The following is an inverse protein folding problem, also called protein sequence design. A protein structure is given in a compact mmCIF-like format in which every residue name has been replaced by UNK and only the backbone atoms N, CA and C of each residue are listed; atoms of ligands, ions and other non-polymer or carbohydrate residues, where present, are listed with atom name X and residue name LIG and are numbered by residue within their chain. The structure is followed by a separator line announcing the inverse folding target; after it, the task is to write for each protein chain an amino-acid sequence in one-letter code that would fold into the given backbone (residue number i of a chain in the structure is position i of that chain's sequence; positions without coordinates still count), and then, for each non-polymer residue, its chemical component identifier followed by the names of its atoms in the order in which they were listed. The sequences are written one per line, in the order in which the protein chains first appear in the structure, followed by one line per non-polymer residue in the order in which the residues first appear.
data_IF_859947555845
#
_entry.id   IF_859947555845
#
_cell.length_a   1.000
_cell.length_b   1.000
_cell.length_c   1.000
_cell.angle_alpha   90.00
_cell.angle_beta   90.00
_cell.angle_gamma   90.00
#
_symmetry.space_group_name_H-M   'P 1'
#
loop_
_entity.id
_entity.type
_entity.pdbx_description
1 polymer ?
#
# COMPACT_ATOMS: atom_id res chain seq x y z
N UNK A 1 -8.75 20.22 -2.05
CA UNK A 1 -8.93 19.08 -2.74
C UNK A 1 -9.20 17.99 -1.14
N UNK A 2 -10.19 17.80 -1.47
CA UNK A 2 -9.94 16.36 -0.06
C UNK A 2 -8.91 15.11 -0.38
N UNK A 3 -8.17 14.85 0.98
CA UNK A 3 -6.60 13.74 0.53
C UNK A 3 -7.41 12.30 0.08
N UNK A 4 -8.52 12.11 -0.16
CA UNK A 4 -9.06 10.97 -0.53
C UNK A 4 -8.96 11.26 -2.47
N UNK A 5 -9.33 12.31 -2.49
CA UNK A 5 -9.13 12.82 -4.34
C UNK A 5 -7.57 12.95 -4.44
N UNK A 6 -6.64 13.19 -3.75
CA UNK A 6 -5.45 13.29 -3.93
C UNK A 6 -4.86 11.92 -3.98
N UNK A 7 -5.36 11.18 -2.99
CA UNK A 7 -5.13 9.51 -3.03
C UNK A 7 -5.75 8.51 -4.25
N UNK A 8 -6.62 9.22 -5.07
CA UNK A 8 -7.18 8.83 -5.88
C UNK A 8 -7.12 8.85 -6.91
N UNK A 9 -6.00 10.37 -7.43
CA UNK A 9 -5.65 10.82 -8.45
C UNK A 9 -3.92 9.92 -8.57
N UNK A 10 -2.86 10.03 -7.05
CA UNK A 10 -2.10 9.50 -7.47
C UNK A 10 -2.24 7.99 -7.73
N UNK A 11 -3.19 7.34 -7.66
CA UNK A 11 -3.12 5.26 -7.83
C UNK A 11 -3.50 5.38 -9.29
N UNK A 12 -4.77 6.44 -9.93
CA UNK A 12 -4.86 6.92 -11.36
C UNK A 12 -3.30 6.70 -12.18
N UNK A 13 -2.84 7.80 -11.94
CA UNK A 13 -1.30 8.06 -12.55
C UNK A 13 -0.46 6.71 -12.24
N UNK A 14 -0.19 6.58 -11.58
CA UNK A 14 0.52 5.20 -10.77
C UNK A 14 0.06 3.84 -11.76
N UNK A 15 -1.47 3.88 -11.95
CA UNK A 15 -1.96 2.41 -13.25
C UNK A 15 -1.38 2.86 -14.14
N UNK A 16 -1.84 4.38 -14.98
CA UNK A 16 -1.34 4.30 -16.08
C UNK A 16 0.06 4.18 -16.33
N UNK A 17 1.29 4.71 -15.58
CA UNK A 17 2.54 4.12 -16.07
C UNK A 17 2.45 2.96 -15.92
N UNK A 18 1.76 2.22 -15.10
CA UNK A 18 2.16 0.64 -15.37
C UNK A 18 1.82 0.04 -16.51
N UNK A 19 0.91 0.44 -17.11
CA UNK A 19 0.01 0.36 -18.39
C UNK A 19 1.31 0.20 -19.42
N UNK A 20 1.77 1.52 -19.59
CA UNK A 20 2.55 2.17 -20.58
C UNK A 20 3.82 1.19 -20.63
N UNK A 21 4.22 0.71 -19.15
CA UNK A 21 5.32 -0.75 -19.34
C UNK A 21 4.81 -1.83 -19.92
N UNK A 22 3.86 -1.91 -18.75
CA UNK A 22 3.45 -3.21 -19.99
C UNK A 22 3.38 -3.84 -21.65
N UNK A 23 3.20 -2.10 -21.74
CA UNK A 23 2.75 -1.73 -23.43
C UNK A 23 4.61 -2.02 -24.63
N UNK A 24 4.79 -1.38 -23.55
CA UNK A 24 6.46 -1.57 -24.09
C UNK A 24 7.03 -3.40 -23.91
N UNK A 25 7.11 -3.79 -22.81
CA UNK A 25 7.45 -4.82 -22.06
C UNK A 25 6.79 -5.81 -23.73
N UNK A 26 5.75 -5.80 -24.00
CA UNK A 26 4.81 -6.10 -25.09
C UNK A 26 5.77 -6.10 -26.34
N UNK A 27 5.88 -5.09 -26.83
CA UNK A 27 6.21 -4.50 -27.96
C UNK A 27 7.58 -5.09 -27.85
N UNK A 28 8.76 -5.10 -27.21
CA UNK A 28 9.97 -5.78 -27.00
C UNK A 28 10.15 -6.96 -27.12
N UNK A 29 8.74 -7.92 -26.72
CA UNK A 29 8.69 -9.43 -26.72
C UNK A 29 8.71 -9.40 -28.31
N UNK A 30 7.66 -8.77 -28.91
CA UNK A 30 7.54 -9.19 -30.37
C UNK A 30 8.50 -8.58 -30.93
N UNK A 31 9.59 -7.62 -30.34
CA UNK A 31 10.53 -7.03 -31.60
C UNK A 31 12.17 -8.08 -31.65
N UNK A 32 11.78 -8.86 -30.59
CA UNK A 32 12.90 -9.66 -29.88
C UNK A 32 12.45 -11.17 -30.60
N UNK A 33 11.15 -11.70 -30.59
CA UNK A 33 11.07 -13.06 -31.71
C UNK A 33 10.99 -12.31 -33.13
N UNK A 34 10.76 -11.10 -33.80
CA UNK A 34 10.58 -11.25 -34.78
C UNK A 34 12.66 -11.25 -35.26
N UNK A 35 13.22 -10.37 -34.77
CA UNK A 35 14.76 -10.73 -34.98
C UNK A 35 15.19 -11.91 -34.54
N UNK A 36 15.29 -12.81 -33.38
CA UNK A 36 15.44 -13.85 -33.84
C UNK A 36 14.73 -14.69 -34.60
N UNK A 37 13.46 -14.86 -35.38
CA UNK A 37 13.27 -14.97 -36.46
C UNK A 37 13.60 -14.71 -37.91
N UNK A 38 14.19 -13.79 -38.18
CA UNK A 38 15.34 -13.09 -38.60
C UNK A 38 16.69 -13.71 -39.15
N UNK A 39 16.97 -13.90 -37.65
CA UNK A 39 18.45 -14.43 -37.62
C UNK A 39 18.57 -15.88 -38.24
N UNK A 40 17.67 -16.49 -38.28
CA UNK A 40 17.05 -17.76 -38.43
C UNK A 40 16.86 -18.14 -39.66
N UNK A 41 16.53 -16.77 -40.38
CA UNK A 41 16.13 -16.83 -41.94
C UNK A 41 17.69 -16.90 -42.78
N UNK A 42 18.24 -15.43 -42.04
CA UNK A 42 19.32 -15.13 -43.17
C UNK A 42 20.61 -15.94 -42.34
N UNK A 43 21.27 -16.98 -41.17
CA UNK A 43 21.57 -18.50 -40.99
C UNK A 43 21.11 -19.48 -42.43
N UNK A 44 20.02 -19.40 -42.80
CA UNK A 44 19.26 -20.56 -43.59
C UNK A 44 20.31 -19.91 -45.16
N UNK A 45 19.85 -18.88 -45.33
CA UNK A 45 20.79 -18.12 -46.72
C UNK A 45 21.82 -18.48 -46.32
N UNK A 46 23.06 -18.06 -45.35
CA UNK A 46 24.25 -18.19 -45.25
C UNK A 46 24.73 -19.30 -45.73
N UNK A 47 24.10 -20.85 -44.96
CA UNK A 47 24.29 -21.89 -45.24
C UNK A 47 24.44 -22.62 -46.64
N UNK A 48 23.69 -21.64 -47.85
CA UNK A 48 23.59 -21.84 -49.24
C UNK A 48 22.97 -22.81 -49.30
N UNK A 49 22.03 -23.23 -48.67
CA UNK A 49 21.01 -24.38 -49.15
C UNK A 49 19.77 -23.24 -50.47
N UNK A 50 19.78 -22.68 -50.12
CA UNK A 50 18.69 -21.77 -50.50
C UNK A 50 18.96 -21.08 -52.06
N UNK A 51 20.00 -19.95 -51.47
CA UNK A 51 20.49 -18.98 -52.90
C UNK A 51 22.30 -19.29 -52.35
N UNK A 52 22.76 -19.34 -53.97
CA UNK A 52 24.26 -19.08 -54.15
C UNK A 52 25.17 -17.84 -53.74
N UNK A 53 25.46 -17.87 -52.60
CA UNK A 53 26.18 -16.45 -52.29
C UNK A 53 27.55 -16.24 -53.10
N UNK A 54 27.92 -14.74 -53.30
CA UNK A 54 29.54 -14.70 -53.94
C UNK A 54 30.35 -14.42 -52.36
N UNK A 55 31.51 -14.25 -52.46
CA UNK A 55 32.08 -14.36 -51.40
C UNK A 55 31.85 -12.82 -50.69
N UNK A 56 32.20 -11.91 -51.51
CA UNK A 56 31.62 -10.56 -50.68
C UNK A 56 30.26 -10.40 -50.36
N UNK A 57 29.19 -10.95 -50.80
CA UNK A 57 28.08 -11.54 -50.08
C UNK A 57 27.60 -11.99 -48.86
N UNK A 58 28.65 -13.05 -48.64
CA UNK A 58 28.55 -13.95 -47.93
C UNK A 58 29.47 -12.98 -46.46
N UNK A 59 30.41 -12.15 -46.90
CA UNK A 59 31.38 -11.71 -45.52
C UNK A 59 29.83 -10.14 -45.20
N UNK A 60 29.48 -9.74 -45.98
CA UNK A 60 28.33 -9.04 -45.15
C UNK A 60 27.02 -9.68 -44.99
N UNK A 61 26.80 -10.69 -45.25
CA UNK A 61 25.76 -11.50 -44.01
C UNK A 61 26.35 -11.84 -43.07
N UNK A 62 27.16 -12.22 -42.94
CA UNK A 62 27.53 -12.34 -41.40
C UNK A 62 28.09 -11.31 -40.71
N UNK A 63 28.11 -9.97 -40.89
CA UNK A 63 28.13 -8.93 -40.40
C UNK A 63 26.59 -8.36 -40.04
N UNK A 64 25.78 -8.74 -40.90
CA UNK A 64 24.13 -8.85 -40.65
C UNK A 64 23.88 -9.61 -39.67
N UNK A 65 24.17 -10.35 -39.64
CA UNK A 65 23.76 -11.97 -37.82
C UNK A 65 24.21 -11.27 -37.00
N UNK A 66 26.01 -10.80 -37.14
CA UNK A 66 26.37 -10.37 -35.55
C UNK A 66 25.17 -9.19 -35.47
N UNK A 67 25.23 -8.21 -35.75
CA UNK A 67 24.70 -7.03 -35.55
C UNK A 67 22.71 -7.40 -34.74
N UNK A 68 22.10 -8.28 -35.30
CA UNK A 68 21.33 -9.05 -35.48
C UNK A 68 21.50 -9.65 -33.74
N UNK A 69 22.41 -10.54 -33.88
CA UNK A 69 23.13 -11.35 -32.62
C UNK A 69 22.83 -9.61 -31.14
N UNK A 70 23.81 -9.15 -31.58
CA UNK A 70 23.45 -7.64 -31.05
C UNK A 70 22.25 -7.08 -30.36
N UNK A 71 21.62 -6.88 -31.53
CA UNK A 71 20.47 -6.51 -30.96
C UNK A 71 19.12 -7.20 -30.24
N UNK A 72 19.45 -8.55 -30.96
CA UNK A 72 18.57 -9.45 -29.57
C UNK A 72 19.24 -9.32 -28.34
N UNK A 73 20.38 -9.33 -27.95
CA UNK A 73 21.12 -9.53 -26.58
C UNK A 73 20.45 -8.20 -25.72
N UNK A 74 21.01 -7.09 -26.59
CA UNK A 74 20.37 -5.72 -26.14
C UNK A 74 18.85 -5.72 -25.54
N UNK A 75 17.72 -6.22 -26.68
CA UNK A 75 16.22 -6.49 -26.63
C UNK A 75 15.98 -7.36 -24.73
N UNK A 76 16.85 -8.87 -24.66
CA UNK A 76 16.96 -8.80 -23.64
C UNK A 76 17.52 -8.77 -22.23
N UNK A 77 18.22 -7.35 -22.67
CA UNK A 77 18.84 -7.09 -21.13
C UNK A 77 17.67 -5.87 -21.07
N UNK A 78 17.26 -5.02 -21.77
CA UNK A 78 15.77 -4.15 -21.39
C UNK A 78 14.85 -4.82 -21.44
N UNK A 79 14.59 -5.96 -21.75
CA UNK A 79 13.47 -7.06 -20.95
C UNK A 79 13.36 -6.98 -19.22
N UNK A 80 14.53 -7.89 -18.69
CA UNK A 80 15.41 -7.64 -18.16
C UNK A 80 15.02 -6.61 -16.82
N UNK A 81 15.60 -5.54 -17.65
CA UNK A 81 15.45 -3.93 -17.18
C UNK A 81 14.16 -3.38 -16.49
N UNK A 82 13.32 -3.75 -17.73
CA UNK A 82 11.93 -3.39 -17.84
C UNK A 82 10.76 -3.91 -16.72
N UNK A 83 11.40 -5.68 -16.52
CA UNK A 83 10.78 -6.44 -15.33
C UNK A 83 11.02 -5.93 -14.31
N UNK A 84 12.33 -5.82 -13.82
CA UNK A 84 12.80 -5.55 -12.80
C UNK A 84 12.23 -3.86 -11.84
N UNK A 85 12.10 -3.25 -13.23
CA UNK A 85 11.84 -1.69 -12.65
C UNK A 85 9.91 -2.01 -12.69
N UNK A 86 9.44 -2.68 -13.65
CA UNK A 86 7.78 -3.23 -12.73
C UNK A 86 7.54 -3.79 -11.77
N UNK A 87 8.84 -4.63 -11.50
CA UNK A 87 8.69 -5.36 -10.04
C UNK A 87 8.71 -4.66 -8.94
N UNK A 88 9.73 -3.28 -8.97
CA UNK A 88 10.28 -2.62 -8.07
C UNK A 88 9.04 -1.48 -8.13
N UNK A 89 8.08 -0.78 -9.04
CA UNK A 89 7.05 -0.36 -9.08
C UNK A 89 5.92 -0.51 -8.44
N UNK A 90 5.59 -2.35 -8.66
CA UNK A 90 4.23 -2.74 -8.38
C UNK A 90 5.01 -3.19 -6.47
N UNK A 91 5.96 -3.34 -6.25
CA UNK A 91 6.55 -3.31 -4.47
C UNK A 91 6.38 -2.04 -3.90
N UNK A 92 6.50 -1.38 -4.23
CA UNK A 92 6.74 0.40 -4.01
C UNK A 92 4.91 0.62 -3.53
N UNK A 93 3.83 0.02 -4.90
CA UNK A 93 2.71 0.50 -4.53
C UNK A 93 1.73 -0.12 -3.61
N UNK A 94 2.34 -1.98 -3.64
CA UNK A 94 1.92 -2.26 -1.84
C UNK A 94 2.55 -1.88 -0.83
N UNK A 95 3.54 -1.49 -0.63
CA UNK A 95 4.35 -1.12 0.51
C UNK A 95 3.54 -0.16 0.78
N UNK A 96 3.14 1.26 -0.01
CA UNK A 96 2.74 2.37 0.25
C UNK A 96 1.45 2.24 0.76
N UNK A 97 0.70 1.51 -0.20
CA UNK A 97 -0.75 0.84 0.44
C UNK A 97 -0.99 0.47 1.73
N UNK A 98 0.08 -0.40 1.98
CA UNK A 98 0.33 -1.43 3.25
C UNK A 98 0.51 -0.23 4.80
N UNK A 99 1.07 0.71 4.21
CA UNK A 99 1.25 1.40 5.65
C UNK A 99 0.61 2.14 5.51
N UNK A 100 -0.35 3.36 4.59
CA UNK A 100 -1.64 3.83 4.50
C UNK A 100 -2.71 3.14 5.37
N UNK A 101 -2.51 1.93 4.99
CA UNK A 101 -3.81 0.75 5.89
C UNK A 101 -3.10 0.92 7.60
N UNK A 102 -2.67 0.33 7.66
CA UNK A 102 -1.51 0.62 8.73
C UNK A 102 -1.65 2.05 9.47
N UNK A 103 -1.70 3.10 9.24
CA UNK A 103 -1.91 4.58 9.82
C UNK A 103 -3.73 4.86 10.15
N UNK A 104 -4.42 4.14 9.07
CA UNK A 104 -5.71 3.98 9.32
C UNK A 104 -5.84 3.56 10.35
N UNK A 105 -6.06 2.11 10.68
CA UNK A 105 -6.41 1.00 11.24
C UNK A 105 -5.81 1.73 13.06
N UNK A 106 -4.29 1.78 13.01
CA UNK A 106 -3.44 2.49 14.34
C UNK A 106 -4.17 3.63 14.59
N UNK A 107 -4.96 4.52 13.89
CA UNK A 107 -5.71 5.83 14.42
C UNK A 107 -7.15 5.51 15.25
N UNK A 108 -8.25 4.50 14.04
CA UNK A 108 -9.25 4.41 14.33
C UNK A 108 -8.99 3.41 15.81
N UNK A 109 -8.20 2.31 15.78
CA UNK A 109 -7.46 2.07 17.54
C UNK A 109 -7.60 3.23 18.51
N UNK A 110 -6.69 3.86 17.93
CA UNK A 110 -6.55 5.36 19.15
C UNK A 110 -7.83 6.33 19.57
N UNK A 111 -8.73 5.96 18.56
CA UNK A 111 -10.00 6.50 18.83
C UNK A 111 -10.68 5.54 19.36
N UNK A 112 -11.20 4.23 19.47
CA UNK A 112 -11.71 3.57 20.26
C UNK A 112 -11.06 3.16 21.65
N UNK A 113 -9.87 3.09 21.97
CA UNK A 113 -9.31 3.39 22.92
C UNK A 113 -9.31 4.47 23.74
N UNK A 114 -9.38 5.85 23.28
CA UNK A 114 -9.98 6.63 23.97
C UNK A 114 -11.40 6.80 24.21
N UNK A 115 -12.34 6.09 23.26
CA UNK A 115 -13.45 6.28 23.98
C UNK A 115 -14.10 5.39 24.54
N UNK A 116 -13.31 3.94 24.79
CA UNK A 116 -13.21 2.81 25.73
C UNK A 116 -12.61 3.47 26.97
N UNK A 117 -11.81 3.68 27.03
CA UNK A 117 -11.05 4.77 28.90
C UNK A 117 -11.74 5.83 29.45
N UNK A 118 -12.64 6.65 28.22
CA UNK A 118 -13.53 7.73 28.75
C UNK A 118 -14.66 7.00 29.45
N UNK A 119 -15.06 6.26 29.03
CA UNK A 119 -16.30 5.40 28.97
C UNK A 119 -16.33 4.43 30.39
N UNK A 120 -14.94 3.70 30.62
CA UNK A 120 -14.53 3.23 31.94
C UNK A 120 -14.56 4.05 33.13
N UNK A 121 -13.88 5.21 32.43
CA UNK A 121 -13.32 6.55 33.98
C UNK A 121 -14.78 7.04 34.79
N UNK A 122 -15.81 6.94 33.87
CA UNK A 122 -17.14 7.58 33.74
C UNK A 122 -17.80 6.24 34.76
N UNK A 123 -17.57 5.14 34.15
CA UNK A 123 -18.25 4.17 34.65
C UNK A 123 -18.24 3.43 36.39
N UNK A 124 -16.29 3.75 36.06
CA UNK A 124 -15.94 3.72 37.82
C UNK A 124 -16.35 4.69 39.04
N UNK A 125 -17.05 5.73 38.09
CA UNK A 125 -17.50 6.63 39.52
C UNK A 125 -18.07 6.02 40.71
N UNK A 126 -19.56 5.56 39.72
CA UNK A 126 -20.48 5.05 40.92
C UNK A 126 -20.12 4.16 41.47
N UNK A 127 -19.07 2.74 40.82
CA UNK A 127 -18.87 1.73 42.20
C UNK A 127 -17.78 2.17 43.28
N UNK A 128 -16.77 3.51 43.19
CA UNK A 128 -16.25 3.81 44.04
C UNK A 128 -17.29 5.02 45.28
N UNK A 129 -18.04 5.95 44.44
CA UNK A 129 -19.09 6.48 44.98
C UNK A 129 -19.80 5.15 46.41
N UNK A 130 -20.71 3.99 45.88
CA UNK A 130 -21.57 3.26 46.34
C UNK A 130 -20.72 2.42 47.30
N UNK A 131 -19.58 2.34 46.95
CA UNK A 131 -18.33 1.18 47.75
C UNK A 131 -18.18 1.90 49.08
N UNK A 132 -17.66 3.55 48.90
CA UNK A 132 -17.80 4.10 50.19
C UNK A 132 -18.52 4.27 51.12
N UNK A 133 -19.38 4.49 50.25
CA UNK A 133 -21.24 4.94 51.34
C UNK A 133 -21.36 3.08 51.56
N UNK A 134 -21.23 2.45 50.95
CA UNK A 134 -21.48 0.80 51.61
C UNK A 134 -20.49 0.54 52.76
N UNK A 135 -19.54 0.96 52.86
CA UNK A 135 -19.03 0.40 54.24
C UNK A 135 -19.15 1.20 55.08
N UNK A 136 -19.31 0.03 56.36
CA UNK A 136 -19.91 -0.37 57.52
C UNK A 136 -19.16 1.00 58.70
N UNK A 137 -18.90 1.96 58.19
CA UNK A 137 -18.35 3.38 58.97
C UNK A 137 -18.99 3.89 60.10
N UNK A 138 -18.24 4.00 61.52
CA UNK A 138 -19.36 4.69 62.21
C UNK A 138 -19.60 6.11 62.15
N UNK A 139 -20.52 6.56 62.21
CA UNK A 139 -20.35 8.37 61.34
C UNK A 139 -21.38 8.78 60.06
N UNK A 140 -21.57 7.65 59.24
CA UNK A 140 -22.83 7.66 58.05
C UNK A 140 -24.26 7.46 58.45
N UNK A 141 -24.36 7.06 59.85
CA UNK A 141 -25.96 6.70 60.20
C UNK A 141 -27.16 7.06 59.83
N UNK A 142 -26.73 8.40 59.42
CA UNK A 142 -27.70 9.77 59.04
C UNK A 142 -27.85 9.82 57.47
N UNK A 143 -27.03 9.59 56.77
CA UNK A 143 -27.56 10.47 55.41
C UNK A 143 -28.22 9.33 54.71
N UNK A 144 -28.97 10.02 53.96
CA UNK A 144 -30.49 9.54 53.25
C UNK A 144 -29.63 8.98 51.85
N UNK A 145 -30.72 8.13 51.29
CA UNK A 145 -30.42 7.66 50.23
C UNK A 145 -30.04 8.41 48.67
N UNK A 146 -30.34 9.75 48.86
CA UNK A 146 -30.39 10.70 47.86
C UNK A 146 -28.88 11.35 47.84
N UNK A 147 -28.38 11.37 48.76
CA UNK A 147 -26.62 11.96 49.22
C UNK A 147 -26.03 11.54 47.99
N UNK A 148 -25.71 9.60 48.44
CA UNK A 148 -24.89 8.93 47.26
C UNK A 148 -24.90 9.22 45.99
N UNK A 149 -26.84 9.30 45.64
CA UNK A 149 -27.22 9.31 44.57
C UNK A 149 -26.57 10.25 43.35
N UNK A 150 -26.89 11.72 44.22
CA UNK A 150 -26.55 13.15 43.55
C UNK A 150 -25.06 13.18 43.45
N UNK A 151 -24.04 12.58 44.57
CA UNK A 151 -22.90 12.96 44.41
C UNK A 151 -22.26 12.17 43.12
N UNK A 152 -22.90 11.24 42.79
CA UNK A 152 -23.10 10.39 41.62
C UNK A 152 -23.04 10.82 40.06
N UNK A 153 -24.59 11.42 40.46
CA UNK A 153 -24.86 12.23 38.97
C UNK A 153 -23.73 13.48 38.72
N UNK A 154 -23.17 14.16 40.00
CA UNK A 154 -22.85 15.09 39.51
C UNK A 154 -21.26 15.20 39.08
N UNK A 155 -20.78 13.95 39.78
CA UNK A 155 -19.26 13.95 39.39
C UNK A 155 -19.46 12.88 38.20
N UNK A 156 -20.42 12.12 38.01
CA UNK A 156 -20.14 11.73 36.49
C UNK A 156 -20.19 12.60 35.57
N UNK A 157 -21.21 13.57 35.59
CA UNK A 157 -21.43 14.92 34.84
C UNK A 157 -20.00 15.67 34.23
N UNK A 158 -19.82 15.82 35.45
CA UNK A 158 -18.25 16.67 35.31
C UNK A 158 -17.27 15.66 34.92
N UNK A 159 -17.29 14.33 34.66
CA UNK A 159 -16.09 13.76 34.32
C UNK A 159 -16.64 13.52 32.98
N UNK A 160 -17.38 13.27 32.72
CA UNK A 160 -17.79 13.40 30.87
C UNK A 160 -17.66 14.97 30.36
N UNK A 161 -18.01 15.85 30.61
CA UNK A 161 -17.84 17.42 30.35
C UNK A 161 -16.06 17.44 30.50
N UNK A 162 -15.46 17.27 31.23
CA UNK A 162 -13.66 17.19 31.36
C UNK A 162 -13.18 16.29 30.55
N UNK A 163 -14.08 15.18 30.37
CA UNK A 163 -13.57 14.03 29.11
C UNK A 163 -13.84 14.33 27.89
N UNK A 164 -14.90 14.89 27.42
CA UNK A 164 -15.11 15.64 26.34
C UNK A 164 -14.49 16.42 25.82
N UNK A 165 -13.97 17.79 26.66
CA UNK A 165 -13.07 19.40 26.55
C UNK A 165 -11.80 18.76 25.85
N UNK A 166 -11.41 17.59 26.55
CA UNK A 166 -9.99 16.61 26.30
C UNK A 166 -9.86 16.03 25.37
N UNK A 167 -11.03 15.66 24.69
CA UNK A 167 -10.99 15.92 22.81
C UNK A 167 -10.90 13.62 23.13
N UNK A 168 -11.64 13.06 24.05
CA UNK A 168 -11.56 12.51 24.43
C UNK A 168 -12.77 11.45 23.19
N UNK A 169 -13.78 12.02 23.13
CA UNK A 169 -14.88 12.22 22.28
C UNK A 169 -14.76 12.17 20.56
N UNK A 170 -13.49 12.50 20.56
CA UNK A 170 -13.61 13.06 19.06
C UNK A 170 -12.59 12.08 18.39
#
# INVERSE_FOLDING_TARGET
LSLATETQLHRSMQNKELFQLLGLEKSLVYFSTSLKSNELTLEKILRGRIIKLYEDDQDLLEDVLIEIKQAIEMSSIYLNILSGTMDAFASGILSGTMDAFASIISNNLNIVMKILAAVTIVMAIPNIVFGFYGMNVVGFGGVTMFVPIAVTLILMALSAVILAKLGMFK
#
